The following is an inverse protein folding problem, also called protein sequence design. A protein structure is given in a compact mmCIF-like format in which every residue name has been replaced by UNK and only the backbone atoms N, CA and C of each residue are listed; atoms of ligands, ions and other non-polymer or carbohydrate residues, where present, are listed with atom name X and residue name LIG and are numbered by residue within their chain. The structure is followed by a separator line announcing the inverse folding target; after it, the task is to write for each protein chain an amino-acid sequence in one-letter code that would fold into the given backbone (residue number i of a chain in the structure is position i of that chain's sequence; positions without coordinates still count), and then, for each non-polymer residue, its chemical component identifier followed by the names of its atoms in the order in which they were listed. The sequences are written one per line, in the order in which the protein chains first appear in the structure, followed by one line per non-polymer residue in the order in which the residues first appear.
data_IF_464162228485
#
_entry.id   IF_464162228485
#
_cell.length_a   1.000
_cell.length_b   1.000
_cell.length_c   1.000
_cell.angle_alpha   90.00
_cell.angle_beta   90.00
_cell.angle_gamma   90.00
#
_symmetry.space_group_name_H-M   'P 1'
#
loop_
_entity.id
_entity.type
_entity.pdbx_description
1 polymer ?
#
# COMPACT_ATOMS: atom_id res chain seq x y z
N UNK A 1 22.74 10.04 -6.64
CA UNK A 1 21.80 10.49 -5.87
C UNK A 1 21.71 9.19 -4.37
N UNK A 2 22.19 8.08 -5.20
CA UNK A 2 21.76 7.16 -3.90
C UNK A 2 23.31 7.88 -2.74
N UNK A 3 24.46 8.18 -3.17
CA UNK A 3 25.53 8.35 -1.82
C UNK A 3 24.99 9.68 -1.30
N UNK A 4 23.90 10.37 -1.66
CA UNK A 4 23.45 11.72 -1.14
C UNK A 4 22.52 10.85 -0.14
N UNK A 5 21.98 10.37 -0.68
CA UNK A 5 20.63 9.78 0.24
C UNK A 5 21.61 9.07 1.35
N UNK A 6 22.30 8.17 1.12
CA UNK A 6 23.26 7.78 1.88
C UNK A 6 23.78 8.47 3.53
N UNK A 7 24.23 9.72 2.65
CA UNK A 7 24.89 10.81 3.63
C UNK A 7 23.77 11.58 4.62
N UNK A 8 22.86 11.92 3.70
CA UNK A 8 21.26 12.38 4.59
C UNK A 8 21.15 10.96 5.70
N UNK A 9 21.03 10.08 5.84
CA UNK A 9 20.47 9.43 6.67
C UNK A 9 21.65 9.45 7.80
N UNK A 10 23.12 9.25 7.91
CA UNK A 10 24.50 9.56 8.36
C UNK A 10 24.11 10.78 9.07
N UNK A 11 23.33 12.26 8.64
CA UNK A 11 23.51 13.57 9.13
C UNK A 11 22.07 13.20 9.93
N UNK A 12 21.21 12.35 9.75
CA UNK A 12 19.90 12.31 10.48
C UNK A 12 20.10 11.85 11.77
N UNK A 13 21.16 10.45 12.28
CA UNK A 13 21.89 10.05 12.95
C UNK A 13 21.27 9.06 13.58
N UNK A 14 19.55 9.08 13.98
CA UNK A 14 18.57 8.49 13.75
C UNK A 14 17.15 8.39 12.63
N UNK A 15 16.36 7.52 12.51
CA UNK A 15 15.56 7.53 11.92
C UNK A 15 14.49 6.32 11.91
N UNK A 16 13.23 7.07 11.80
CA UNK A 16 11.97 5.83 11.68
C UNK A 16 11.67 6.02 10.32
N UNK A 17 11.30 5.31 9.82
CA UNK A 17 10.60 4.24 8.28
C UNK A 17 8.98 4.44 8.51
N UNK A 18 8.25 4.41 7.62
CA UNK A 18 7.07 4.40 7.64
C UNK A 18 7.34 3.30 7.10
N UNK A 19 7.31 1.96 7.16
CA UNK A 19 7.62 0.93 6.37
C UNK A 19 6.13 -0.01 5.82
N UNK A 20 5.64 0.21 4.30
CA UNK A 20 4.90 -0.73 4.10
C UNK A 20 5.33 -1.85 2.78
N UNK A 21 6.50 -2.42 3.29
CA UNK A 21 6.70 -3.23 2.19
C UNK A 21 6.54 -3.39 0.94
N UNK A 22 6.11 -2.21 0.00
CA UNK A 22 6.39 -1.84 -1.12
C UNK A 22 7.88 -1.45 -1.51
N UNK A 23 7.69 -1.20 -2.95
CA UNK A 23 9.23 -1.09 -3.05
C UNK A 23 10.12 0.24 -2.46
N UNK A 24 9.36 1.41 -2.88
CA UNK A 24 9.77 2.64 -2.63
C UNK A 24 10.47 2.54 -0.53
N UNK A 25 9.33 2.49 0.45
CA UNK A 25 9.25 2.18 1.64
C UNK A 25 10.98 1.11 2.03
N UNK A 26 10.51 0.02 1.35
CA UNK A 26 11.43 -0.93 1.44
C UNK A 26 13.45 -0.77 0.91
N UNK A 27 13.27 0.20 -0.33
CA UNK A 27 14.80 0.29 -0.65
C UNK A 27 15.37 1.63 0.47
N UNK A 28 14.07 2.41 1.23
CA UNK A 28 14.47 3.52 2.25
C UNK A 28 14.65 2.63 3.41
N UNK A 29 14.06 1.50 3.55
CA UNK A 29 14.17 1.01 4.95
C UNK A 29 15.40 0.34 5.07
N UNK A 30 16.16 -0.59 3.72
CA UNK A 30 17.51 -0.96 3.47
C UNK A 30 18.36 -0.27 3.76
N UNK A 31 18.12 1.25 3.41
CA UNK A 31 19.32 2.07 3.32
C UNK A 31 19.73 3.04 4.68
N UNK A 32 18.15 2.66 5.17
CA UNK A 32 18.40 3.14 6.61
C UNK A 32 18.83 2.47 8.12
N UNK A 33 18.40 1.53 7.41
CA UNK A 33 19.25 -0.09 7.96
C UNK A 33 20.64 -0.27 8.21
N UNK A 34 21.02 0.30 6.51
CA UNK A 34 22.32 0.15 6.37
C UNK A 34 23.86 1.03 6.84
N UNK A 35 22.74 2.26 7.01
CA UNK A 35 23.53 3.27 7.39
C UNK A 35 23.41 3.91 9.26
N UNK A 36 22.63 3.16 9.75
CA UNK A 36 21.85 3.60 10.70
C UNK A 36 22.39 2.33 11.59
N UNK A 37 22.59 1.34 11.38
CA UNK A 37 22.00 0.10 12.02
C UNK A 37 21.04 0.20 12.91
N UNK A 38 21.28 0.00 14.10
CA UNK A 38 20.38 0.04 15.29
C UNK A 38 19.12 1.22 16.25
N UNK A 39 19.73 2.27 15.08
CA UNK A 39 19.29 3.94 15.38
C UNK A 39 18.27 4.28 14.21
N UNK A 40 18.40 2.74 13.26
CA UNK A 40 16.92 2.79 12.30
C UNK A 40 15.82 1.75 12.96
N UNK A 41 14.70 2.99 12.93
CA UNK A 41 13.67 1.88 13.09
C UNK A 41 12.57 1.44 11.99
N UNK A 42 12.06 0.53 11.25
CA UNK A 42 11.21 0.37 10.66
C UNK A 42 9.98 -0.19 11.07
N UNK A 43 8.61 0.94 10.67
CA UNK A 43 7.80 0.63 11.91
C UNK A 43 6.69 0.52 10.16
N UNK A 44 5.59 -0.75 10.35
CA UNK A 44 4.33 -1.09 9.97
C UNK A 44 3.57 -0.94 10.82
N UNK A 45 2.14 0.04 9.93
CA UNK A 45 0.72 -0.03 10.53
C UNK A 45 0.22 -1.11 10.26
N UNK A 46 -0.82 -1.75 11.09
CA UNK A 46 -1.59 -2.79 11.38
C UNK A 46 -2.72 -1.98 11.35
N UNK A 47 -3.76 -2.84 10.17
CA UNK A 47 -5.34 -2.49 10.45
C UNK A 47 -5.80 -3.57 9.35
N UNK A 48 -7.23 -3.59 9.85
CA UNK A 48 -7.91 -4.33 8.94
C UNK A 48 -7.61 -3.74 7.38
N UNK A 49 -6.94 -2.88 6.90
CA UNK A 49 -7.09 -2.34 5.87
C UNK A 49 -5.85 -2.88 5.33
N UNK A 50 -4.79 -3.61 5.94
CA UNK A 50 -3.76 -3.99 5.44
C UNK A 50 -3.77 -5.36 5.61
N UNK A 51 -3.62 -5.79 3.81
CA UNK A 51 -3.98 -7.17 3.47
C UNK A 51 -2.92 -8.21 4.17
N UNK A 52 -2.84 -9.52 4.75
CA UNK A 52 -2.05 -10.27 4.99
C UNK A 52 -1.30 -10.51 4.56
N UNK A 53 -1.43 -11.27 3.53
CA UNK A 53 -0.17 -11.34 2.82
C UNK A 53 1.13 -10.25 2.30
N UNK A 54 0.36 -8.83 2.67
CA UNK A 54 1.46 -7.93 2.67
C UNK A 54 1.94 -8.05 3.95
N UNK A 55 1.52 -7.93 5.20
CA UNK A 55 1.90 -8.32 6.67
C UNK A 55 3.10 -9.24 6.53
N UNK A 56 2.89 -10.51 6.09
CA UNK A 56 3.69 -11.59 5.60
C UNK A 56 4.82 -10.98 4.81
N UNK A 57 4.80 -10.80 3.70
CA UNK A 57 6.09 -10.38 3.13
C UNK A 57 6.43 -8.95 3.45
N UNK A 58 6.19 -8.04 4.27
CA UNK A 58 6.74 -7.15 4.95
C UNK A 58 7.84 -7.56 6.08
N UNK A 59 6.97 -8.49 7.18
CA UNK A 59 7.99 -9.22 8.10
C UNK A 59 9.21 -10.54 7.34
N UNK A 60 8.85 -10.85 6.15
CA UNK A 60 9.86 -11.51 5.80
C UNK A 60 11.36 -10.53 5.28
N UNK A 61 10.70 -9.70 4.68
CA UNK A 61 11.48 -8.45 4.06
C UNK A 61 12.15 -7.95 5.15
N UNK A 62 11.81 -7.61 6.41
CA UNK A 62 12.41 -6.98 7.45
C UNK A 62 13.70 -8.46 8.01
N UNK A 63 13.19 -8.98 7.81
CA UNK A 63 14.23 -10.35 8.63
C UNK A 63 15.11 -10.56 7.44
N UNK A 64 14.54 -10.63 5.86
CA UNK A 64 15.61 -10.94 5.14
C UNK A 64 17.02 -9.97 5.41
N UNK A 65 16.53 -8.87 5.77
CA UNK A 65 17.22 -7.71 5.36
C UNK A 65 18.15 -7.33 6.74
N UNK A 66 18.07 -8.29 8.02
CA UNK A 66 18.39 -7.63 9.23
C UNK A 66 17.62 -5.91 9.81
N UNK A 67 16.49 -5.57 8.87
CA UNK A 67 15.51 -4.42 8.78
C UNK A 67 15.08 -4.67 11.07
N UNK A 68 15.47 -3.80 11.42
CA UNK A 68 14.69 -3.65 12.89
C UNK A 68 13.20 -2.72 12.65
N UNK A 69 12.16 -4.44 12.89
CA UNK A 69 11.22 -3.53 12.64
C UNK A 69 10.08 -3.91 13.73
N UNK A 70 9.20 -3.19 13.30
CA UNK A 70 8.19 -2.95 15.13
C UNK A 70 6.95 -2.84 14.09
N UNK A 71 5.63 -2.90 14.58
CA UNK A 71 4.32 -3.16 14.33
C UNK A 71 3.66 -2.32 15.40
N UNK A 72 2.69 -1.16 15.24
CA UNK A 72 1.52 -0.60 15.30
C UNK A 72 0.34 -0.93 15.08
N UNK A 73 -0.76 -0.56 16.21
CA UNK A 73 -2.04 -1.13 15.14
C UNK A 73 -2.41 0.32 14.85
N UNK A 74 -2.69 0.96 14.43
CA UNK A 74 -3.75 1.98 13.40
C UNK A 74 -5.10 2.17 13.92
N UNK A 75 -6.07 3.09 13.97
CA UNK A 75 -7.35 3.08 14.54
C UNK A 75 -8.22 4.14 13.22
N UNK A 76 -7.21 3.69 11.78
CA UNK A 76 -8.43 4.90 10.88
C UNK A 76 -9.71 3.97 11.07
N UNK A 77 -10.00 3.06 10.91
CA UNK A 77 -11.67 2.75 11.00
C UNK A 77 -12.06 3.28 11.95
N UNK A 78 -11.91 3.90 13.47
CA UNK A 78 -12.89 4.66 14.01
C UNK A 78 -13.01 5.91 13.87
N UNK A 79 -12.08 6.54 12.41
CA UNK A 79 -12.58 7.75 12.13
C UNK A 79 -13.74 7.81 11.03
N UNK A 80 -14.32 8.44 10.88
CA UNK A 80 -15.66 8.73 10.45
C UNK A 80 -15.00 9.10 8.80
N UNK A 81 -14.25 10.10 9.04
CA UNK A 81 -13.91 10.64 7.71
C UNK A 81 -12.88 9.25 6.88
N UNK A 82 -12.41 8.60 7.54
CA UNK A 82 -11.68 7.01 6.88
C UNK A 82 -12.98 6.22 6.28
N UNK A 83 -13.88 6.19 7.31
CA UNK A 83 -14.89 4.98 6.57
C UNK A 83 -15.60 5.66 5.88
N UNK A 84 -16.08 7.20 5.52
CA UNK A 84 -16.83 7.75 4.49
C UNK A 84 -16.36 7.24 3.45
N UNK A 85 -14.99 6.67 3.15
CA UNK A 85 -14.53 6.42 1.95
C UNK A 85 -14.29 7.66 0.99
N UNK A 86 -14.19 8.91 1.06
CA UNK A 86 -14.36 9.68 0.23
C UNK A 86 -12.75 10.30 -0.60
N UNK A 87 -12.75 11.01 -1.63
CA UNK A 87 -11.25 10.56 -2.20
C UNK A 87 -10.23 11.38 -1.44
N UNK A 88 -10.03 11.81 0.01
CA UNK A 88 -9.51 12.23 1.18
C UNK A 88 -8.97 11.09 1.65
N UNK A 89 -9.99 9.72 1.79
CA UNK A 89 -9.62 8.71 2.50
C UNK A 89 -8.22 8.18 3.13
N UNK A 90 -7.20 8.64 1.98
CA UNK A 90 -5.73 8.39 2.23
C UNK A 90 -5.05 9.14 3.00
N UNK A 91 -5.82 10.37 3.22
CA UNK A 91 -5.00 11.56 4.40
C UNK A 91 -5.58 10.86 5.57
N UNK A 92 -6.83 10.57 5.87
CA UNK A 92 -7.34 10.67 6.73
C UNK A 92 -6.63 9.26 7.72
N UNK A 93 -6.14 8.04 6.83
CA UNK A 93 -5.68 6.34 7.03
C UNK A 93 -3.88 7.48 7.17
N UNK A 94 -3.11 8.23 6.85
CA UNK A 94 -1.83 8.38 6.75
C UNK A 94 -1.54 9.53 7.81
N UNK A 95 -2.34 10.56 8.51
CA UNK A 95 -2.65 11.19 9.40
C UNK A 95 -2.95 10.59 10.79
N UNK A 96 -3.28 9.23 10.67
CA UNK A 96 -3.63 8.85 11.73
C UNK A 96 -2.47 7.64 12.07
N UNK A 97 -1.72 7.00 10.97
CA UNK A 97 -0.27 6.55 11.22
C UNK A 97 0.57 7.52 12.01
N UNK A 98 0.98 9.13 11.27
CA UNK A 98 1.45 9.76 11.70
C UNK A 98 1.59 10.19 13.16
N UNK A 99 0.49 10.07 13.38
CA UNK A 99 0.36 10.98 15.00
C UNK A 99 0.72 9.60 15.86
N UNK A 100 0.34 8.18 15.33
CA UNK A 100 1.13 7.16 16.45
C UNK A 100 2.76 6.66 16.40
N UNK A 101 3.01 7.44 14.89
CA UNK A 101 4.71 7.16 14.97
C UNK A 101 5.44 8.63 15.45
N UNK A 102 4.79 9.60 15.66
CA UNK A 102 5.12 10.70 16.17
C UNK A 102 5.36 10.31 17.48
N UNK A 103 4.42 9.85 18.06
CA UNK A 103 4.35 9.31 19.45
C UNK A 103 5.71 8.11 19.86
N UNK A 104 5.29 7.22 19.13
CA UNK A 104 5.95 6.14 19.27
C UNK A 104 8.13 6.47 18.84
N UNK A 105 8.22 7.97 18.05
CA UNK A 105 9.45 8.47 17.91
C UNK A 105 10.31 8.93 19.35
N UNK A 106 9.13 9.85 20.01
CA UNK A 106 9.47 10.92 21.11
C UNK A 106 9.72 9.26 22.03
N UNK A 107 8.94 8.06 22.41
CA UNK A 107 9.14 6.96 23.44
C UNK A 107 10.37 6.36 22.98
N UNK A 108 10.83 6.66 21.86
CA UNK A 108 12.10 5.55 21.44
C UNK A 108 13.37 6.65 21.59
N UNK A 109 12.85 8.20 21.91
CA UNK A 109 14.72 8.93 21.04
C UNK A 109 14.83 8.91 19.61
N UNK A 110 13.92 8.56 18.76
CA UNK A 110 14.05 9.03 17.41
C UNK A 110 14.07 10.18 16.57
N UNK A 111 14.74 11.09 16.32
CA UNK A 111 14.80 12.29 15.88
C UNK A 111 13.93 12.78 14.79
N UNK A 112 14.08 11.35 13.73
CA UNK A 112 12.86 11.98 12.24
C UNK A 112 12.28 10.31 12.02
N UNK A 113 11.28 10.91 11.65
CA UNK A 113 10.07 9.99 10.44
C UNK A 113 10.20 10.05 9.32
N UNK A 114 10.42 9.16 8.52
CA UNK A 114 10.70 9.21 7.30
C UNK A 114 10.10 8.41 6.39
N UNK A 115 9.40 8.71 5.07
CA UNK A 115 8.31 7.99 4.34
C UNK A 115 9.19 7.84 2.63
N UNK A 116 8.61 6.57 2.39
CA UNK A 116 9.17 6.40 0.94
C UNK A 116 8.74 6.80 -0.41
N UNK A 117 7.93 8.65 -0.04
CA UNK A 117 7.73 9.24 -1.23
C UNK A 117 8.80 9.46 -2.16
N UNK A 118 8.65 9.15 -3.64
CA UNK A 118 9.60 9.24 -4.54
C UNK A 118 8.90 11.09 -5.32
N UNK A 119 10.47 11.47 -6.39
CA UNK A 119 10.11 12.67 -7.55
C UNK A 119 8.69 12.24 -7.70
N UNK A 120 8.51 11.54 -8.41
CA UNK A 120 7.23 11.02 -9.42
C UNK A 120 5.91 11.32 -8.39
N UNK A 121 6.01 10.74 -7.37
CA UNK A 121 4.64 10.63 -6.66
C UNK A 121 4.51 12.52 -6.97
N UNK A 122 5.39 13.09 -6.94
CA UNK A 122 4.80 15.04 -6.65
C UNK A 122 4.18 15.40 -7.94
N UNK A 123 4.03 14.84 -8.77
CA UNK A 123 2.90 15.11 -10.14
C UNK A 123 1.68 14.30 -9.67
N UNK A 124 1.73 13.61 -9.21
CA UNK A 124 0.38 12.18 -8.84
C UNK A 124 -0.54 13.15 -7.53
N UNK A 125 -1.57 12.66 -7.70
CA UNK A 125 -2.42 13.01 -6.74
C UNK A 125 -2.92 11.58 -5.67
N UNK A 126 -1.89 12.64 -4.54
CA UNK A 126 -1.83 11.53 -3.90
C UNK A 126 -2.02 12.44 -1.78
N UNK A 127 -3.37 12.73 -1.82
CA UNK A 127 -4.01 13.34 -0.50
C UNK A 127 -3.24 12.83 1.00
N UNK A 128 -2.95 11.67 1.00
CA UNK A 128 -1.91 11.64 2.20
C UNK A 128 -0.85 11.70 1.65
N UNK A 129 -0.20 12.48 1.35
CA UNK A 129 1.12 13.10 1.38
C UNK A 129 0.86 14.76 1.84
N UNK A 130 -0.23 14.98 2.20
CA UNK A 130 -0.43 16.21 2.57
C UNK A 130 -0.64 16.08 4.54
N UNK A 131 -0.68 15.06 4.39
CA UNK A 131 -0.58 14.67 6.08
C UNK A 131 1.03 14.18 6.63
N UNK A 132 1.93 13.99 5.42
CA UNK A 132 3.54 14.08 5.79
C UNK A 132 3.93 15.14 6.40
N UNK A 133 3.42 16.39 5.75
CA UNK A 133 3.73 17.85 6.01
C UNK A 133 3.48 18.35 7.21
N UNK A 134 2.07 17.92 7.60
CA UNK A 134 1.16 18.52 8.66
C UNK A 134 2.23 17.65 10.21
N UNK A 135 2.92 16.70 10.23
CA UNK A 135 3.61 15.53 10.75
C UNK A 135 5.29 15.86 11.38
N UNK A 136 5.47 16.57 10.24
CA UNK A 136 7.04 16.94 10.23
C UNK A 136 7.59 15.46 9.60
N UNK A 137 7.47 14.69 8.80
CA UNK A 137 7.76 13.66 7.98
C UNK A 137 8.45 14.27 7.01
N UNK A 138 9.73 13.34 6.97
CA UNK A 138 10.44 13.74 5.54
C UNK A 138 10.48 12.52 4.08
N UNK A 139 10.59 13.06 3.69
CA UNK A 139 10.46 11.96 2.71
C UNK A 139 12.39 12.17 1.42
N UNK A 140 12.85 11.52 2.30
CA UNK A 140 14.41 11.53 1.25
C UNK A 140 14.71 11.10 0.47
N UNK A 141 14.07 10.02 -0.42
CA UNK A 141 13.72 10.20 -1.91
C UNK A 141 13.65 11.12 -2.24
N UNK A 142 12.47 12.07 -2.37
CA UNK A 142 12.23 13.45 -2.95
C UNK A 142 13.11 13.91 -2.71
N UNK A 143 13.89 14.46 -1.75
CA UNK A 143 14.98 15.30 -1.08
C UNK A 143 16.14 14.93 -2.13
N UNK A 144 16.58 13.84 -2.31
CA UNK A 144 17.80 13.60 -3.40
C UNK A 144 17.26 13.16 -4.57
N UNK A 145 15.81 13.82 -4.99
CA UNK A 145 15.28 13.66 -6.04
C UNK A 145 14.94 12.33 -6.90
N UNK A 146 15.16 11.35 -6.26
CA UNK A 146 14.60 9.77 -6.43
C UNK A 146 13.61 9.48 -7.45
N UNK A 147 13.47 9.21 -8.83
CA UNK A 147 12.60 8.54 -9.27
C UNK A 147 11.96 7.38 -8.94
N UNK A 148 11.02 7.03 -9.37
CA UNK A 148 10.27 5.17 -9.02
C UNK A 148 11.62 4.31 -9.53
N UNK A 149 12.12 4.65 -10.83
CA UNK A 149 12.78 3.77 -11.87
C UNK A 149 14.03 3.89 -11.23
N UNK A 150 15.01 5.18 -10.85
CA UNK A 150 15.78 4.58 -10.23
C UNK A 150 15.91 4.17 -8.72
N UNK A 151 14.77 3.68 -7.64
CA UNK A 151 14.40 2.84 -6.98
C UNK A 151 14.74 1.62 -7.08
N UNK A 152 13.94 1.42 -8.03
CA UNK A 152 13.39 -0.12 -8.75
C UNK A 152 15.08 -0.43 -9.13
N UNK A 153 15.75 0.31 -9.68
CA UNK A 153 17.47 -0.33 -10.48
C UNK A 153 17.94 0.11 -9.26
N UNK A 154 18.10 0.55 -8.15
CA UNK A 154 18.86 0.27 -6.87
C UNK A 154 18.60 -0.82 -6.15
N UNK A 155 17.06 -0.92 -5.64
CA UNK A 155 16.68 -1.85 -5.50
C UNK A 155 16.88 -3.79 -5.84
N UNK A 156 16.88 -3.53 -7.18
CA UNK A 156 17.43 -5.04 -7.98
C UNK A 156 19.23 -4.95 -7.64
N UNK A 157 19.39 -4.35 -7.72
CA UNK A 157 21.09 -3.91 -7.55
C UNK A 157 21.52 -4.20 -5.78
N UNK A 158 20.47 -4.04 -4.86
CA UNK A 158 20.45 -4.06 -3.61
C UNK A 158 19.79 -5.47 -3.59
N UNK A 159 19.43 -6.43 -4.23
CA UNK A 159 19.08 -8.25 -4.08
C UNK A 159 17.53 -7.88 -3.86
N UNK A 160 16.91 -6.43 -3.26
CA UNK A 160 15.87 -6.29 -2.92
C UNK A 160 14.51 -7.12 -3.72
N UNK A 161 14.02 -8.14 -3.36
CA UNK A 161 13.12 -8.89 -4.12
C UNK A 161 11.60 -8.04 -4.52
N UNK A 162 11.90 -6.74 -3.25
CA UNK A 162 10.50 -5.84 -4.09
C UNK A 162 10.59 -5.01 -5.37
N UNK A 163 12.25 -5.21 -6.08
CA UNK A 163 12.10 -4.25 -7.53
C UNK A 163 11.44 -4.27 -8.32
N UNK A 164 10.67 -5.62 -8.66
CA UNK A 164 9.04 -5.81 -9.22
C UNK A 164 8.27 -5.88 -8.94
N UNK A 165 7.62 -5.50 -7.48
CA UNK A 165 6.61 -6.14 -7.15
C UNK A 165 5.81 -4.88 -7.67
N UNK A 166 4.63 -5.04 -7.97
CA UNK A 166 3.79 -3.97 -8.46
C UNK A 166 3.31 -3.30 -7.75
N UNK A 167 2.69 -2.14 -7.79
CA UNK A 167 2.38 -1.27 -6.91
C UNK A 167 1.22 -2.09 -6.01
N UNK A 168 0.80 -2.28 -4.80
CA UNK A 168 -0.55 -2.88 -4.24
C UNK A 168 -0.92 -1.54 -2.75
N UNK A 169 -1.85 -1.21 -3.30
CA UNK A 169 -2.87 -0.04 -2.56
C UNK A 169 -3.36 -1.18 -1.19
N UNK A 170 -3.38 -0.64 -0.42
CA UNK A 170 -4.66 -0.83 0.64
C UNK A 170 -5.89 -1.62 0.32
N UNK A 171 -6.51 -2.72 1.38
CA UNK A 171 -7.56 -3.33 0.55
C UNK A 171 -9.07 -2.31 0.36
N UNK A 172 -8.69 -1.23 1.13
CA UNK A 172 -9.92 0.32 1.00
C UNK A 172 -9.95 0.73 -0.48
N UNK A 173 -8.77 0.73 -1.20
CA UNK A 173 -8.78 0.92 -3.13
C UNK A 173 -9.67 0.01 -3.61
N UNK A 174 -10.09 -0.83 -2.77
CA UNK A 174 -10.88 -1.54 -3.60
C UNK A 174 -12.79 -1.34 -3.47
N UNK A 175 -12.68 -0.51 -2.65
CA UNK A 175 -13.85 -0.39 -1.95
C UNK A 175 -14.62 1.29 -3.26
N UNK A 176 -15.63 0.67 -3.37
CA UNK A 176 -15.94 2.17 -4.34
C UNK A 176 -15.86 3.48 -3.49
N UNK A 177 -15.61 4.75 -3.98
CA UNK A 177 -15.70 6.10 -3.37
C UNK A 177 -17.49 5.94 -3.16
N UNK A 178 -17.54 6.82 -1.86
CA UNK A 178 -18.65 6.64 -1.27
C UNK A 178 -19.80 5.96 -0.69
N UNK A 179 -18.73 4.56 -0.72
CA UNK A 179 -19.65 3.06 -0.14
C UNK A 179 -18.46 3.18 1.20
N UNK A 180 -19.13 2.99 2.06
CA UNK A 180 -18.31 2.99 3.82
C UNK A 180 -17.44 1.88 3.75
N UNK A 181 -15.93 1.97 4.24
CA UNK A 181 -15.16 1.03 4.58
C UNK A 181 -15.63 0.48 6.07
N UNK A 182 -15.59 -0.66 5.61
CA UNK A 182 -16.21 -1.87 7.12
C UNK A 182 -15.14 -2.96 7.06
N UNK A 183 -14.65 -3.41 8.31
CA UNK A 183 -14.47 -4.88 8.22
C UNK A 183 -14.83 -6.11 7.87
N UNK A 184 -16.00 -5.98 7.87
CA UNK A 184 -16.77 -6.89 6.76
C UNK A 184 -16.71 -6.46 4.99
N UNK A 185 -16.54 -5.54 4.66
CA UNK A 185 -16.34 -5.46 3.10
C UNK A 185 -14.69 -5.31 2.80
N UNK A 186 -13.97 -5.11 3.90
CA UNK A 186 -12.80 -5.43 3.58
C UNK A 186 -11.89 -7.23 3.62
N UNK A 187 -12.66 -7.57 4.25
CA UNK A 187 -12.57 -9.10 4.64
C UNK A 187 -13.45 -10.12 3.33
N UNK A 188 -14.50 -9.16 2.80
CA UNK A 188 -15.19 -10.00 1.79
C UNK A 188 -13.61 -9.44 0.59
N UNK A 189 -13.60 -8.48 0.56
CA UNK A 189 -12.42 -8.12 -0.85
C UNK A 189 -11.12 -9.04 -0.75
N UNK A 190 -10.24 -9.29 0.90
CA UNK A 190 -9.32 -10.24 0.53
C UNK A 190 -9.52 -11.42 0.13
N UNK A 191 -10.94 -11.72 0.64
CA UNK A 191 -11.22 -13.87 0.58
C UNK A 191 -11.34 -13.54 -1.06
N UNK A 192 -11.88 -12.91 -1.42
CA UNK A 192 -12.19 -12.20 -3.32
C UNK A 192 -11.16 -12.50 -3.93
N UNK A 193 -10.08 -11.76 -3.21
CA UNK A 193 -8.71 -12.44 -4.28
C UNK A 193 -7.85 -13.30 -3.95
N UNK A 194 -8.28 -14.05 -2.50
CA UNK A 194 -7.30 -15.43 -2.15
C UNK A 194 -8.15 -16.10 -3.41
N UNK A 195 -9.41 -16.59 -3.04
CA UNK A 195 -10.38 -16.65 -4.38
C UNK A 195 -9.24 -16.95 -5.45
N UNK A 196 -9.25 -15.64 -6.24
CA UNK A 196 -8.78 -15.43 -7.39
C UNK A 196 -7.13 -15.71 -8.05
N UNK A 197 -6.70 -15.71 -6.95
CA UNK A 197 -5.22 -16.07 -6.67
C UNK A 197 -4.89 -17.93 -6.67
N UNK A 198 -6.07 -18.80 -6.23
CA UNK A 198 -6.11 -20.07 -5.75
C UNK A 198 -6.38 -20.75 -7.29
N UNK A 199 -6.99 -19.97 -7.51
CA UNK A 199 -7.72 -20.03 -8.88
C UNK A 199 -6.13 -19.60 -10.38
N UNK A 200 -5.27 -19.84 -9.67
CA UNK A 200 -4.36 -19.07 -10.76
C UNK A 200 -4.39 -18.36 -11.32
N UNK A 201 -5.59 -16.82 -11.39
CA UNK A 201 -5.35 -15.74 -11.95
C UNK A 201 -4.10 -14.83 -11.07
N UNK A 202 -3.37 -13.97 -11.83
CA UNK A 202 -2.25 -13.13 -11.78
C UNK A 202 -1.90 -11.72 -10.91
N UNK A 203 -2.91 -11.30 -12.23
CA UNK A 203 -3.36 -9.95 -12.29
C UNK A 203 -4.89 -9.96 -12.24
N UNK A 204 -4.92 -9.01 -11.16
CA UNK A 204 -6.48 -9.21 -10.34
C UNK A 204 -6.66 -8.07 -9.33
N UNK A 205 -7.77 -7.86 -9.40
CA UNK A 205 -8.55 -6.67 -8.27
C UNK A 205 -10.32 -6.94 -8.35
N UNK A 206 -10.27 -7.46 -7.06
CA UNK A 206 -11.82 -7.40 -6.38
C UNK A 206 -12.33 -5.93 -5.97
N UNK A 207 -13.55 -5.47 -6.87
CA UNK A 207 -13.89 -4.09 -6.58
C UNK A 207 -15.01 -4.11 -6.15
N UNK A 208 -15.76 -4.06 -5.11
CA UNK A 208 -16.44 -3.71 -4.07
C UNK A 208 -17.47 -2.47 -4.26
N UNK A 209 -18.66 -2.98 -4.73
CA UNK A 209 -19.51 -2.09 -5.24
C UNK A 209 -20.82 -3.11 -4.35
N UNK A 210 -21.24 -2.30 -3.22
CA UNK A 210 -22.19 -2.62 -2.50
C UNK A 210 -22.47 -4.50 -2.72
N UNK A 211 -23.35 -4.46 -3.33
CA UNK A 211 -23.92 -5.90 -3.32
C UNK A 211 -22.98 -6.55 -4.18
N UNK A 212 -22.33 -5.83 -5.00
CA UNK A 212 -21.68 -6.19 -6.11
C UNK A 212 -20.19 -6.42 -6.30
N UNK A 213 -19.93 -7.44 -6.77
CA UNK A 213 -18.23 -7.93 -6.90
C UNK A 213 -18.28 -7.14 -8.40
N UNK A 214 -17.01 -6.55 -9.05
CA UNK A 214 -16.75 -6.10 -10.06
C UNK A 214 -14.96 -7.00 -10.30
N UNK A 215 -15.60 -8.03 -10.51
CA UNK A 215 -13.47 -8.85 -10.99
C UNK A 215 -13.11 -7.82 -12.09
N UNK A 216 -11.58 -7.39 -11.63
CA UNK A 216 -10.69 -6.64 -12.83
C UNK A 216 -9.78 -8.14 -13.03
N UNK A 217 -9.79 -8.57 -13.88
CA UNK A 217 -8.70 -9.58 -14.34
C UNK A 217 -8.06 -9.26 -15.70
N UNK A 218 -6.39 -9.51 -15.98
CA UNK A 218 -5.61 -8.88 -16.87
C UNK A 218 -6.13 -9.82 -17.97
N UNK A 219 -5.99 -9.13 -19.11
CA UNK A 219 -6.56 -9.57 -20.58
C UNK A 219 -6.12 -10.85 -21.13
N UNK A 220 -4.82 -10.79 -20.70
CA UNK A 220 -3.99 -11.72 -21.18
C UNK A 220 -4.62 -13.14 -20.38
N UNK A 221 -5.11 -13.25 -19.43
CA UNK A 221 -5.86 -14.35 -18.37
C UNK A 221 -7.49 -14.36 -18.68
N UNK A 222 -8.23 -12.96 -19.54
CA UNK A 222 -9.68 -12.56 -20.21
C UNK A 222 -10.19 -14.53 -20.51
N UNK A 223 -9.39 -14.94 -21.42
CA UNK A 223 -9.42 -16.11 -22.35
C UNK A 223 -9.99 -17.12 -21.17
N UNK A 224 -9.25 -17.16 -20.36
CA UNK A 224 -9.56 -18.54 -19.10
C UNK A 224 -10.41 -18.10 -18.28
N UNK A 225 -10.73 -16.39 -17.95
CA UNK A 225 -11.94 -16.42 -16.58
C UNK A 225 -13.11 -16.55 -17.86
N UNK A 226 -13.31 -16.26 -18.80
CA UNK A 226 -14.69 -16.66 -19.46
C UNK A 226 -15.06 -18.02 -20.03
N UNK A 227 -14.53 -19.04 -19.63
CA UNK A 227 -14.78 -20.54 -19.67
C UNK A 227 -15.72 -20.55 -18.86
N UNK A 228 -16.94 -21.51 -19.28
CA UNK A 228 -18.42 -21.96 -18.20
C UNK A 228 -18.28 -21.93 -17.19
N UNK A 229 -17.30 -23.11 -16.84
CA UNK A 229 -16.52 -23.95 -15.49
C UNK A 229 -16.02 -22.91 -14.73
N UNK A 230 -15.08 -22.10 -15.06
CA UNK A 230 -14.79 -20.76 -14.44
C UNK A 230 -15.46 -19.75 -14.14
N UNK A 231 -16.25 -19.29 -15.02
CA UNK A 231 -17.49 -18.19 -14.75
C UNK A 231 -18.39 -18.66 -13.46
N UNK A 232 -19.11 -20.29 -13.59
CA UNK A 232 -19.98 -20.86 -12.64
C UNK A 232 -19.31 -20.59 -11.17
N UNK A 233 -17.54 -21.10 -11.22
CA UNK A 233 -17.41 -21.23 -9.99
C UNK A 233 -16.77 -19.99 -9.47
N UNK A 234 -16.14 -18.63 -10.28
CA UNK A 234 -16.63 -17.90 -9.80
C UNK A 234 -18.18 -17.25 -8.94
N UNK A 235 -18.68 -17.51 -9.96
CA UNK A 235 -20.05 -17.28 -9.23
C UNK A 235 -20.58 -17.40 -8.06
N UNK A 236 -20.15 -18.95 -7.98
CA UNK A 236 -20.78 -19.80 -6.70
C UNK A 236 -19.96 -19.23 -5.82
N UNK A 237 -18.67 -18.96 -5.20
CA UNK A 237 -17.97 -18.70 -4.78
C UNK A 237 -17.56 -17.62 -4.13
N UNK A 238 -17.97 -16.33 -5.02
CA UNK A 238 -18.29 -14.84 -4.67
C UNK A 238 -19.54 -15.20 -3.78
N UNK A 239 -21.36 -15.23 -4.31
CA UNK A 239 -22.14 -15.42 -3.56
C UNK A 239 -22.09 -15.83 -2.35
N UNK A 240 -21.05 -17.02 -2.11
CA UNK A 240 -20.80 -17.00 -0.73
C UNK A 240 -20.50 -16.33 0.55
N UNK A 241 -19.07 -15.39 -0.41
CA UNK A 241 -18.68 -14.24 0.65
C UNK A 241 -19.65 -13.19 0.73
N UNK A 242 -21.18 -13.09 0.07
CA UNK A 242 -22.09 -12.46 0.41
C UNK A 242 -22.83 -11.70 -0.81
N UNK A 243 -21.71 -11.78 -1.93
CA UNK A 243 -22.26 -10.88 -3.23
C UNK A 243 -23.34 -10.99 -3.78
N UNK A 244 -24.63 -10.16 -4.00
CA UNK A 244 -25.89 -10.59 -4.91
C UNK A 244 -25.47 -11.02 -6.34
N UNK A 245 -24.81 -9.90 -6.94
CA UNK A 245 -23.93 -9.97 -8.21
C UNK A 245 -22.33 -9.99 -8.51
N UNK A 246 -22.07 -10.50 -9.36
CA UNK A 246 -20.54 -10.46 -9.75
C UNK A 246 -20.30 -10.87 -11.50
N UNK A 247 -19.67 -9.54 -11.69
CA UNK A 247 -19.27 -9.20 -13.24
C UNK A 247 -17.59 -8.79 -13.43
N UNK A 248 -17.35 -9.30 -14.26
CA UNK A 248 -15.98 -8.94 -15.19
C UNK A 248 -16.13 -7.98 -15.63
N UNK A 249 -15.21 -7.05 -14.81
CA UNK A 249 -14.89 -5.51 -16.43
C UNK A 249 -14.17 -5.92 -17.36
N UNK A 250 -14.67 -5.61 -18.36
CA UNK A 250 -14.35 -6.38 -19.86
C UNK A 250 -13.13 -5.16 -20.41
N UNK A 251 -12.62 -4.19 -19.45
CA UNK A 251 -11.73 -3.45 -20.04
C UNK A 251 -10.42 -4.36 -19.20
N UNK A 252 -10.48 -5.00 -18.20
CA UNK A 252 -9.81 -5.41 -17.65
C UNK A 252 -9.10 -4.94 -16.42
N UNK A 253 -7.98 -5.67 -15.49
CA UNK A 253 -7.20 -5.03 -14.80
C UNK A 253 -6.22 -3.93 -15.26
N UNK A 254 -6.31 -3.01 -14.68
CA UNK A 254 -5.62 -1.67 -14.99
C UNK A 254 -4.90 -1.10 -13.71
N UNK A 255 -3.79 -0.78 -13.87
CA UNK A 255 -3.26 0.39 -12.55
C UNK A 255 -3.90 1.92 -12.73
N UNK A 256 -4.91 2.38 -11.49
CA UNK A 256 -5.54 3.87 -11.32
C UNK A 256 -7.10 3.54 -11.74
N UNK A 257 -7.02 2.57 -12.07
CA UNK A 257 -8.58 2.66 -12.32
C UNK A 257 -10.27 2.62 -11.81
N UNK A 258 -9.40 3.07 -10.62
CA UNK A 258 -10.37 3.57 -9.40
C UNK A 258 -11.11 4.94 -9.36
N UNK A 259 -9.73 6.21 -10.13
CA UNK A 259 -9.60 6.71 -9.88
C UNK A 259 -10.07 7.90 -11.45
N UNK A 260 -10.70 7.00 -12.03
CA UNK A 260 -11.44 7.54 -13.56
C UNK A 260 -12.21 8.57 -13.09
N UNK A 261 -13.44 7.46 -11.80
CA UNK A 261 -14.79 8.47 -11.42
C UNK A 261 -14.46 10.01 -10.83
N UNK A 262 -13.31 10.35 -10.26
CA UNK A 262 -12.64 11.00 -9.88
C UNK A 262 -12.90 12.72 -10.83
N UNK A 263 -13.81 13.30 -10.24
CA UNK A 263 -13.55 15.01 -11.06
C UNK A 263 -12.15 15.51 -11.06
N UNK A 264 -11.32 15.79 -12.28
CA UNK A 264 -10.15 16.64 -12.47
C UNK A 264 -9.92 17.61 -11.49
N UNK A 265 -11.11 18.15 -11.25
CA UNK A 265 -10.73 19.09 -10.45
C UNK A 265 -10.75 18.78 -8.55
N UNK A 266 -10.96 17.38 -8.41
CA UNK A 266 -10.46 17.01 -7.07
C UNK A 266 -9.50 16.21 -7.25
N UNK A 267 -8.45 15.86 -8.16
CA UNK A 267 -7.20 15.39 -8.18
C UNK A 267 -6.73 16.71 -8.34
#
# INVERSE_FOLDING_TARGET
MERRLRQLFREMGSAMVAFSGGVDSSYLAYIATAELGRAALCVTGESASLAMSEREQSATLARQFGMRREVIQTDELKDVNYTANSPKRCFFCKDELYKKLSALAQARGIDWIVDGSTQDDLSDYRPGRAASTGHGVRSPLIEVSMTKSDVRELSRRAGLPTWDKPASPCLSSRIAYGIPVTIGRLSAVEKGEAILRTMGFREFRVRHHDNLARLEISRAEMPRALRMDVIDDLARRFRELGFKYVTLDLQGYRSGAMNEVLDPRVK
#
